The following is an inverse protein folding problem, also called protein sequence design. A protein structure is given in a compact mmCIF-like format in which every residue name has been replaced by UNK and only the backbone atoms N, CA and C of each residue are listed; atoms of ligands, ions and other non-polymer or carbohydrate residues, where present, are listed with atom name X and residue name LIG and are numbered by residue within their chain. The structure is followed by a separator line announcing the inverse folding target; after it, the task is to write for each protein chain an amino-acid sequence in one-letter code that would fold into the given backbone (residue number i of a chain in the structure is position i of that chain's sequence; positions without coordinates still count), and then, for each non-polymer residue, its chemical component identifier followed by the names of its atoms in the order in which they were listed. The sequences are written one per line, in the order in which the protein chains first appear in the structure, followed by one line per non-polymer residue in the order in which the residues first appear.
data_IF_709052302147
#
_entry.id   IF_709052302147
#
_cell.length_a   1.000
_cell.length_b   1.000
_cell.length_c   1.000
_cell.angle_alpha   90.00
_cell.angle_beta   90.00
_cell.angle_gamma   90.00
#
_symmetry.space_group_name_H-M   'P 1'
#
loop_
_entity.id
_entity.type
_entity.pdbx_description
1 polymer ?
#
# COMPACT_ATOMS: atom_id res chain seq x y z
N UNK A 1 22.63 19.58 12.06
CA UNK A 1 22.07 20.56 11.15
C UNK A 1 22.60 20.11 9.68
N UNK A 2 23.37 18.78 9.75
CA UNK A 2 24.04 17.74 8.72
C UNK A 2 22.48 16.90 8.27
N UNK A 3 21.71 16.54 9.09
CA UNK A 3 20.90 15.30 8.97
C UNK A 3 19.63 15.68 8.35
N UNK A 4 19.56 17.57 8.07
CA UNK A 4 18.26 17.63 7.67
C UNK A 4 18.33 17.74 6.08
N UNK A 5 19.67 17.52 5.34
CA UNK A 5 20.05 17.74 3.97
C UNK A 5 20.00 16.53 3.08
N UNK A 6 19.60 15.68 4.03
CA UNK A 6 19.30 14.14 3.57
C UNK A 6 18.13 13.90 2.96
N UNK A 7 17.58 14.36 3.79
CA UNK A 7 15.92 14.28 3.69
C UNK A 7 15.25 14.61 2.46
N UNK A 8 16.02 16.22 1.63
CA UNK A 8 15.65 16.93 0.46
C UNK A 8 15.87 16.22 -0.95
N UNK A 9 14.65 15.92 -1.50
CA UNK A 9 14.72 15.10 -3.14
C UNK A 9 15.37 16.78 -4.49
N UNK A 10 16.67 16.42 -4.53
CA UNK A 10 17.14 17.32 -5.04
C UNK A 10 17.62 16.65 -6.95
N UNK A 11 17.74 17.81 -7.49
CA UNK A 11 18.13 17.38 -9.25
C UNK A 11 18.90 15.94 -9.57
N UNK A 12 20.16 15.56 -8.69
CA UNK A 12 20.26 14.44 -9.47
C UNK A 12 19.33 13.31 -8.88
N UNK A 13 18.58 13.08 -7.70
CA UNK A 13 17.65 12.23 -7.75
C UNK A 13 16.60 12.28 -8.91
N UNK A 14 15.97 13.32 -9.46
CA UNK A 14 15.49 13.72 -10.11
C UNK A 14 15.97 12.97 -11.74
N UNK A 15 17.13 13.39 -11.90
CA UNK A 15 17.89 12.82 -12.64
C UNK A 15 17.90 11.52 -13.18
N UNK A 16 18.06 10.19 -11.79
CA UNK A 16 18.52 9.28 -11.54
C UNK A 16 17.04 8.43 -12.09
N UNK A 17 15.83 9.11 -11.22
CA UNK A 17 14.57 8.80 -11.85
C UNK A 17 13.86 8.71 -13.38
N UNK A 18 14.43 9.94 -14.29
CA UNK A 18 14.26 10.38 -15.20
C UNK A 18 15.01 8.67 -16.34
N UNK A 19 16.31 8.53 -16.07
CA UNK A 19 17.13 7.34 -16.32
C UNK A 19 16.10 6.28 -15.95
N UNK A 20 15.97 6.04 -14.95
CA UNK A 20 15.26 4.86 -14.60
C UNK A 20 14.16 4.43 -14.86
N UNK A 21 13.21 5.01 -15.20
CA UNK A 21 12.06 5.13 -15.42
C UNK A 21 11.81 4.86 -16.95
N UNK A 22 12.68 5.46 -18.32
CA UNK A 22 13.30 5.28 -19.42
C UNK A 22 14.16 3.74 -19.80
N UNK A 23 14.14 2.99 -19.18
CA UNK A 23 14.61 1.54 -18.85
C UNK A 23 13.44 0.79 -18.98
N UNK A 24 13.65 0.42 -20.43
CA UNK A 24 11.78 -0.90 -20.44
C UNK A 24 11.95 -1.62 -19.81
N UNK A 25 10.84 -1.92 -19.62
CA UNK A 25 10.15 -2.84 -18.51
C UNK A 25 8.96 -3.70 -19.27
N UNK A 26 9.01 -4.98 -19.54
CA UNK A 26 7.58 -5.74 -19.98
C UNK A 26 6.90 -6.09 -18.50
N UNK A 27 7.04 -6.01 -17.45
CA UNK A 27 6.11 -5.56 -16.37
C UNK A 27 5.72 -3.88 -15.78
N UNK A 28 4.82 -3.73 -15.05
CA UNK A 28 4.56 -2.61 -14.11
C UNK A 28 6.25 -2.78 -13.24
N UNK A 29 6.61 -1.43 -14.00
CA UNK A 29 7.63 -0.62 -12.99
C UNK A 29 7.63 0.34 -11.93
N UNK A 30 7.05 0.52 -10.60
CA UNK A 30 6.83 1.29 -9.41
C UNK A 30 8.07 2.16 -9.09
N UNK A 31 8.18 3.62 -9.76
CA UNK A 31 9.51 4.18 -8.70
C UNK A 31 8.58 5.22 -7.69
N UNK A 32 8.66 5.29 -6.99
CA UNK A 32 9.10 5.57 -5.34
C UNK A 32 9.67 7.25 -5.39
N UNK A 33 9.19 8.37 -5.27
CA UNK A 33 10.03 9.35 -4.91
C UNK A 33 10.21 9.83 -3.51
N UNK A 34 10.85 9.75 -2.25
CA UNK A 34 10.26 10.32 -1.04
C UNK A 34 11.52 11.28 -0.83
N UNK A 35 10.72 12.36 -0.37
CA UNK A 35 11.61 13.47 -0.01
C UNK A 35 10.88 14.83 1.44
N UNK A 36 11.41 15.26 2.28
CA UNK A 36 10.99 16.33 2.74
C UNK A 36 10.34 17.35 2.42
N UNK A 37 11.72 17.66 1.44
CA UNK A 37 11.04 19.03 0.66
C UNK A 37 11.52 18.55 -0.89
N UNK A 38 11.11 18.83 -1.66
CA UNK A 38 11.41 18.65 -3.21
C UNK A 38 11.72 20.20 -3.78
N UNK A 39 13.33 20.04 -3.92
CA UNK A 39 13.78 21.31 -4.95
C UNK A 39 12.95 21.83 -5.85
N UNK A 40 12.95 23.03 -6.10
CA UNK A 40 12.16 23.75 -7.34
C UNK A 40 13.16 23.07 -8.77
N UNK A 41 14.13 22.72 -8.87
CA UNK A 41 14.63 22.65 -9.83
C UNK A 41 14.52 20.86 -10.67
N UNK A 42 14.35 20.00 -9.08
CA UNK A 42 14.24 19.09 -9.21
C UNK A 42 12.66 18.57 -9.71
N UNK A 43 12.05 19.33 -8.93
CA UNK A 43 10.59 19.02 -9.50
C UNK A 43 9.79 19.72 -11.24
N UNK A 44 10.78 20.82 -11.59
CA UNK A 44 10.47 21.38 -12.71
C UNK A 44 11.52 19.96 -14.04
N UNK A 45 12.03 19.42 -13.02
CA UNK A 45 12.61 18.44 -14.53
C UNK A 45 11.93 17.39 -14.50
N UNK A 46 11.27 16.41 -13.15
CA UNK A 46 10.35 15.67 -13.04
C UNK A 46 8.75 15.91 -14.11
N UNK A 47 8.23 17.22 -14.47
CA UNK A 47 7.19 17.71 -14.78
C UNK A 47 6.60 16.41 -16.17
N UNK A 48 7.81 16.66 -17.41
CA UNK A 48 8.01 16.45 -18.49
C UNK A 48 7.34 15.33 -18.49
N UNK A 49 7.85 14.02 -17.15
CA UNK A 49 8.38 12.46 -17.25
C UNK A 49 7.31 11.90 -16.50
N UNK A 50 6.28 13.18 -15.40
CA UNK A 50 5.15 13.22 -14.65
C UNK A 50 3.96 12.86 -15.54
N UNK A 51 4.03 14.25 -16.93
CA UNK A 51 2.99 14.39 -17.66
C UNK A 51 3.06 12.72 -18.87
N UNK A 52 3.51 12.66 -19.26
CA UNK A 52 4.06 11.81 -20.22
C UNK A 52 4.68 10.75 -19.61
N UNK A 53 4.38 9.77 -19.40
CA UNK A 53 5.07 8.47 -18.18
C UNK A 53 5.13 7.32 -19.34
N UNK A 54 6.47 6.92 -19.25
CA UNK A 54 6.59 5.47 -20.21
C UNK A 54 5.76 4.35 -19.98
N UNK A 55 6.01 3.56 -21.26
CA UNK A 55 4.88 2.30 -20.91
C UNK A 55 4.96 1.64 -19.84
N UNK A 56 4.55 1.26 -18.91
CA UNK A 56 3.93 0.40 -17.80
C UNK A 56 4.96 0.67 -16.46
N UNK A 57 5.10 2.89 -16.38
CA UNK A 57 5.79 3.26 -14.80
C UNK A 57 4.49 3.78 -14.24
N UNK A 58 5.04 3.21 -13.14
CA UNK A 58 3.90 4.15 -12.19
C UNK A 58 4.60 4.94 -10.66
N UNK A 59 4.30 6.28 -11.35
CA UNK A 59 5.26 7.35 -9.87
C UNK A 59 4.47 7.18 -8.89
N UNK A 60 5.14 7.17 -7.90
CA UNK A 60 4.61 6.97 -6.44
C UNK A 60 5.33 8.58 -5.66
N UNK A 61 4.64 9.68 -6.01
CA UNK A 61 5.44 10.70 -4.47
C UNK A 61 5.32 10.76 -2.96
N UNK A 62 5.75 10.54 -2.37
CA UNK A 62 5.67 10.41 -0.66
C UNK A 62 6.22 12.14 -0.16
N UNK A 63 5.53 12.70 0.29
CA UNK A 63 5.72 14.24 0.84
C UNK A 63 5.32 14.18 2.42
N UNK A 64 5.53 14.87 3.27
CA UNK A 64 5.31 15.58 4.73
C UNK A 64 4.07 16.19 4.29
N UNK A 65 4.39 17.54 3.31
CA UNK A 65 3.16 18.24 3.11
C UNK A 65 3.23 18.50 1.75
N UNK A 66 1.79 18.13 1.08
CA UNK A 66 1.26 19.06 -0.67
C UNK A 66 2.11 20.41 -1.08
N UNK A 67 1.87 21.38 0.00
CA UNK A 67 2.95 22.80 0.08
C UNK A 67 4.46 22.40 -0.91
N UNK A 68 5.00 21.23 -0.82
CA UNK A 68 6.11 21.00 -0.67
C UNK A 68 6.18 20.64 -2.18
N UNK A 69 5.66 20.82 -2.73
CA UNK A 69 5.23 20.08 -4.21
C UNK A 69 4.35 21.51 -4.86
N UNK A 70 5.19 21.57 -6.31
CA UNK A 70 4.60 23.02 -7.32
C UNK A 70 2.85 22.39 -7.32
N UNK A 71 1.94 23.39 -7.51
CA UNK A 71 0.84 23.59 -7.84
C UNK A 71 0.74 22.96 -9.26
N UNK A 72 1.69 22.58 -10.62
CA UNK A 72 1.86 22.06 -11.63
C UNK A 72 2.08 20.47 -11.47
N UNK A 73 2.70 20.13 -10.91
CA UNK A 73 2.90 18.80 -10.35
C UNK A 73 1.82 18.27 -9.92
N UNK A 74 1.12 18.83 -8.59
CA UNK A 74 -0.38 18.78 -8.05
C UNK A 74 -1.46 18.49 -9.50
N UNK A 75 -1.54 19.37 -9.84
CA UNK A 75 -2.40 18.99 -10.71
C UNK A 75 -2.89 18.25 -11.74
N UNK A 76 -1.46 17.76 -11.98
CA UNK A 76 -1.35 16.64 -12.85
C UNK A 76 -1.44 15.25 -12.50
N UNK A 77 -1.09 15.04 -11.04
CA UNK A 77 -0.97 13.90 -10.53
C UNK A 77 -2.65 13.47 -10.07
N UNK A 78 -3.26 12.09 -10.08
CA UNK A 78 -4.33 11.66 -9.86
C UNK A 78 -3.82 11.40 -8.35
N UNK A 79 -3.83 12.41 -7.27
CA UNK A 79 -3.36 12.42 -5.66
C UNK A 79 -4.92 12.23 -4.88
N UNK A 80 -4.45 11.08 -4.16
CA UNK A 80 -5.40 10.59 -2.80
C UNK A 80 -4.25 11.64 -2.04
N UNK A 81 -4.81 12.53 -0.67
CA UNK A 81 -4.25 12.47 0.54
C UNK A 81 -4.91 11.32 1.49
N UNK A 82 -3.92 10.98 1.89
CA UNK A 82 -3.55 9.75 3.14
C UNK A 82 -3.99 10.51 4.41
N UNK A 83 -5.03 11.44 4.48
CA UNK A 83 -5.09 11.91 5.91
C UNK A 83 -4.25 10.84 6.76
N UNK A 84 -3.62 10.89 7.48
CA UNK A 84 -2.56 10.08 8.76
C UNK A 84 -3.56 8.94 9.08
N UNK A 85 -3.78 7.88 8.78
CA UNK A 85 -4.54 6.84 9.06
C UNK A 85 -4.89 7.27 10.65
N UNK A 86 -5.84 7.64 11.31
CA UNK A 86 -6.05 7.91 12.48
C UNK A 86 -5.95 6.69 12.98
N UNK A 87 -4.57 6.26 13.66
CA UNK A 87 -4.15 5.01 13.81
C UNK A 87 -5.52 4.16 14.13
N UNK A 88 -5.95 3.45 12.69
CA UNK A 88 -6.98 2.98 12.81
C UNK A 88 -6.96 2.18 13.53
N UNK A 89 -7.59 1.95 14.82
CA UNK A 89 -8.11 0.89 15.74
C UNK A 89 -8.06 -0.31 15.29
N UNK A 90 -7.53 -0.64 14.10
CA UNK A 90 -7.53 -1.95 13.63
C UNK A 90 -8.52 -2.93 14.94
N UNK A 91 -9.71 -2.84 15.16
CA UNK A 91 -10.27 -4.13 15.69
C UNK A 91 -8.99 -5.18 16.13
N UNK A 92 -8.81 -5.40 17.28
CA UNK A 92 -8.04 -6.39 17.72
C UNK A 92 -8.54 -7.82 17.69
N UNK A 93 -8.64 -8.44 16.30
CA UNK A 93 -9.55 -9.88 16.37
C UNK A 93 -8.34 -10.98 16.62
N UNK A 94 -7.09 -10.55 17.07
CA UNK A 94 -5.51 -11.48 17.52
C UNK A 94 -5.93 -12.79 16.32
N UNK A 95 -6.17 -12.35 15.01
CA UNK A 95 -6.71 -13.34 14.33
C UNK A 95 -5.27 -15.00 14.06
N UNK A 96 -4.34 -14.23 14.55
CA UNK A 96 -3.08 -15.25 14.36
C UNK A 96 -2.97 -15.91 15.40
N UNK A 97 -3.83 -15.48 16.43
CA UNK A 97 -3.91 -16.53 18.17
C UNK A 97 -4.83 -17.60 17.93
N UNK A 98 -6.23 -17.27 16.91
CA UNK A 98 -7.38 -17.73 16.59
C UNK A 98 -6.81 -19.38 16.19
N UNK A 99 -7.73 -20.27 16.96
CA UNK A 99 -8.00 -21.42 15.81
C UNK A 99 -8.82 -21.68 14.81
N UNK A 100 -9.34 -22.77 14.48
CA UNK A 100 -10.68 -23.10 13.09
C UNK A 100 -12.06 -23.27 13.57
N UNK A 101 -12.25 -23.40 15.11
CA UNK A 101 -12.97 -23.42 15.76
C UNK A 101 -13.60 -21.71 15.39
N UNK A 102 -12.84 -20.78 16.34
CA UNK A 102 -12.82 -19.67 16.60
C UNK A 102 -12.76 -18.41 15.40
N UNK A 103 -12.22 -19.54 14.03
CA UNK A 103 -12.59 -18.89 12.53
C UNK A 103 -13.89 -19.03 11.93
N UNK A 104 -14.24 -20.31 12.16
CA UNK A 104 -15.65 -20.76 12.41
C UNK A 104 -16.95 -20.19 12.86
N UNK A 105 -16.42 -19.63 14.01
CA UNK A 105 -17.47 -19.02 15.50
C UNK A 105 -17.62 -16.95 14.28
N UNK A 106 -16.34 -16.84 13.92
CA UNK A 106 -15.97 -15.56 13.51
C UNK A 106 -17.16 -15.14 12.30
N UNK A 107 -16.99 -16.09 11.67
CA UNK A 107 -17.41 -16.24 9.83
C UNK A 107 -19.07 -16.38 10.66
N UNK A 108 -19.42 -17.34 10.96
CA UNK A 108 -21.00 -17.59 11.62
C UNK A 108 -21.70 -16.37 11.67
N UNK A 109 -21.13 -15.47 12.92
CA UNK A 109 -21.40 -14.36 13.47
C UNK A 109 -21.07 -12.84 12.12
N UNK A 110 -20.23 -12.81 11.52
CA UNK A 110 -20.07 -12.05 10.89
C UNK A 110 -20.77 -12.07 8.91
N UNK A 111 -21.94 -13.39 9.02
CA UNK A 111 -22.24 -13.20 7.74
C UNK A 111 -23.06 -12.00 6.89
N UNK A 112 -23.23 -11.21 7.73
CA UNK A 112 -23.90 -10.07 7.01
C UNK A 112 -23.01 -8.54 7.03
N UNK A 113 -21.23 -9.26 7.24
CA UNK A 113 -20.49 -8.17 7.47
C UNK A 113 -20.26 -7.29 5.21
N UNK A 114 -20.23 -5.72 6.12
CA UNK A 114 -19.86 -4.80 5.10
C UNK A 114 -18.54 -4.98 4.11
N UNK A 115 -19.01 -4.46 3.30
CA UNK A 115 -17.64 -4.15 2.50
C UNK A 115 -16.34 -3.48 3.05
N UNK A 116 -16.67 -2.12 4.02
CA UNK A 116 -15.58 -1.79 4.68
C UNK A 116 -15.32 -2.41 5.72
N UNK A 117 -16.09 -2.97 6.76
CA UNK A 117 -15.79 -3.87 7.46
C UNK A 117 -14.75 -4.78 7.50
N UNK A 118 -14.62 -5.57 6.02
CA UNK A 118 -13.94 -6.91 5.42
C UNK A 118 -12.78 -6.11 4.92
N UNK A 119 -12.95 -4.90 4.15
CA UNK A 119 -11.62 -4.41 4.10
C UNK A 119 -10.67 -4.08 5.17
N UNK A 120 -11.61 -3.58 6.60
CA UNK A 120 -10.90 -2.94 7.38
C UNK A 120 -10.26 -4.15 8.26
N UNK A 121 -10.98 -5.46 7.92
CA UNK A 121 -10.51 -6.58 8.83
C UNK A 121 -9.06 -7.21 8.03
N UNK A 122 -9.05 -7.29 6.82
CA UNK A 122 -7.83 -7.50 5.96
C UNK A 122 -6.72 -6.63 6.46
N UNK A 123 -7.05 -5.28 6.21
CA UNK A 123 -6.08 -4.66 7.04
C UNK A 123 -5.15 -4.73 8.39
N UNK A 124 -6.57 -5.29 9.12
CA UNK A 124 -5.54 -5.34 10.05
C UNK A 124 -4.82 -6.75 10.27
N UNK A 125 -5.47 -7.89 9.70
CA UNK A 125 -4.36 -8.80 9.43
C UNK A 125 -3.22 -8.75 8.92
N UNK A 126 -3.01 -7.95 7.95
CA UNK A 126 -2.17 -7.92 7.18
C UNK A 126 -0.95 -6.89 8.24
N UNK A 127 -1.76 -5.93 9.35
CA UNK A 127 -0.93 -5.28 10.39
C UNK A 127 -0.25 -6.03 11.14
N UNK A 128 -0.86 -6.57 12.02
CA UNK A 128 -0.96 -7.91 12.54
C UNK A 128 -0.19 -9.07 12.33
N UNK A 129 -0.11 -9.27 10.80
CA UNK A 129 1.50 -10.00 10.43
C UNK A 129 2.49 -9.26 10.74
N UNK A 130 2.50 -8.29 10.23
CA UNK A 130 3.99 -7.25 10.26
C UNK A 130 4.22 -6.81 11.84
N UNK A 131 3.52 -6.92 12.69
CA UNK A 131 3.48 -6.35 14.52
C UNK A 131 4.21 -7.69 14.59
N UNK A 132 3.70 -8.79 14.38
CA UNK A 132 4.36 -10.11 14.80
C UNK A 132 5.42 -10.47 13.92
N UNK A 133 6.17 -9.93 13.14
CA UNK A 133 7.26 -9.68 12.34
C UNK A 133 7.06 -11.51 11.97
N UNK A 134 5.87 -12.02 10.78
CA UNK A 134 5.59 -12.97 10.23
C UNK A 134 5.72 -12.69 8.77
N UNK A 135 6.74 -13.38 8.24
CA UNK A 135 7.03 -13.11 6.88
C UNK A 135 6.04 -13.89 5.88
N UNK A 136 5.52 -13.02 5.30
CA UNK A 136 4.40 -13.44 4.25
C UNK A 136 5.04 -13.73 2.65
N UNK A 137 4.81 -14.97 1.84
CA UNK A 137 5.05 -15.19 0.70
C UNK A 137 4.32 -14.40 -0.75
N UNK A 138 5.19 -14.27 -1.72
CA UNK A 138 4.49 -13.34 -2.15
C UNK A 138 3.13 -13.44 -3.23
N UNK A 139 2.66 -14.79 -2.87
CA UNK A 139 1.49 -15.33 -3.34
C UNK A 139 0.35 -14.86 -1.64
N UNK A 140 1.05 -15.16 -0.62
CA UNK A 140 0.10 -14.64 -0.11
C UNK A 140 -0.28 -12.84 0.24
N UNK A 141 1.08 -12.34 0.10
CA UNK A 141 0.73 -10.58 -0.03
C UNK A 141 -0.33 -10.28 -1.33
N UNK A 142 -0.17 -11.01 -2.43
CA UNK A 142 -0.86 -10.89 -3.29
C UNK A 142 -2.48 -11.29 -3.05
N UNK A 143 -2.71 -12.19 -2.02
CA UNK A 143 -4.14 -12.15 -2.39
C UNK A 143 -4.70 -11.23 -1.00
N UNK A 144 -3.64 -10.58 -0.36
CA UNK A 144 -4.48 -9.17 0.08
C UNK A 144 -4.87 -8.11 -0.92
N UNK A 145 -4.09 -8.06 -1.90
CA UNK A 145 -4.37 -7.38 -3.13
C UNK A 145 -5.58 -7.54 -3.50
N UNK A 146 -5.45 -8.98 -3.99
CA UNK A 146 -6.68 -9.31 -4.87
C UNK A 146 -7.72 -9.38 -4.04
N UNK A 147 -7.91 -9.72 -2.64
CA UNK A 147 -8.82 -9.94 -1.99
C UNK A 147 -9.45 -8.05 -1.75
N UNK A 148 -8.72 -7.02 -1.38
CA UNK A 148 -8.83 -6.09 -1.43
C UNK A 148 -10.23 -5.41 -3.17
N UNK A 149 -9.15 -5.57 -3.42
CA UNK A 149 -9.97 -5.46 -5.46
C UNK A 149 -11.15 -6.02 -5.73
N UNK A 150 -11.44 -7.47 -5.15
CA UNK A 150 -12.94 -8.07 -5.06
C UNK A 150 -13.76 -7.49 -3.97
N UNK A 151 -13.49 -7.03 -2.99
CA UNK A 151 -14.48 -6.27 -2.65
C UNK A 151 -14.99 -4.88 -3.02
N UNK A 152 -13.99 -4.52 -3.97
CA UNK A 152 -14.13 -3.11 -4.83
C UNK A 152 -14.77 -3.52 -5.83
N UNK A 153 -14.98 -4.38 -6.32
CA UNK A 153 -15.93 -5.37 -7.67
C UNK A 153 -16.95 -5.87 -6.82
N UNK A 154 -17.32 -5.65 -5.71
CA UNK A 154 -18.96 -5.93 -5.34
C UNK A 154 -18.63 -7.71 -4.85
N UNK A 155 -17.76 -8.16 -4.85
CA UNK A 155 -17.48 -9.86 -4.37
C UNK A 155 -18.37 -9.44 -3.07
N UNK A 156 -19.03 -10.91 -2.56
CA UNK A 156 -19.67 -11.41 -1.22
C UNK A 156 -18.37 -11.32 -0.27
N UNK A 157 -18.39 -10.22 0.35
CA UNK A 157 -17.19 -10.20 1.49
C UNK A 157 -17.11 -11.49 2.46
N UNK A 158 -18.14 -11.98 2.76
CA UNK A 158 -17.73 -13.13 3.93
C UNK A 158 -16.95 -14.28 3.27
N UNK A 159 -17.26 -14.72 1.76
CA UNK A 159 -16.91 -15.51 1.02
C UNK A 159 -15.01 -15.44 0.55
N UNK A 160 -14.33 -13.84 0.29
CA UNK A 160 -13.09 -13.12 0.77
C UNK A 160 -12.84 -13.64 1.94
N UNK A 161 -13.30 -12.70 3.26
CA UNK A 161 -12.53 -13.18 4.47
C UNK A 161 -12.50 -14.76 4.74
N UNK A 162 -12.82 -15.45 4.50
CA UNK A 162 -13.20 -17.33 4.32
C UNK A 162 -11.85 -17.67 3.92
N UNK A 163 -11.68 -17.09 2.79
CA UNK A 163 -10.43 -17.51 2.05
C UNK A 163 -9.17 -16.82 2.54
N UNK A 164 -9.37 -15.25 3.19
CA UNK A 164 -7.89 -14.86 4.07
C UNK A 164 -7.61 -15.88 5.16
N UNK A 165 -8.79 -16.00 6.03
CA UNK A 165 -8.21 -16.62 7.18
C UNK A 165 -8.26 -17.68 7.26
N UNK A 166 -8.60 -18.77 6.54
CA UNK A 166 -8.35 -19.91 6.04
C UNK A 166 -6.48 -20.04 5.35
N UNK A 167 -6.01 -18.93 4.69
CA UNK A 167 -5.11 -19.06 4.41
C UNK A 167 -4.21 -18.39 5.53
N UNK A 168 -4.65 -17.35 6.61
CA UNK A 168 -3.95 -17.38 7.57
C UNK A 168 -3.25 -18.28 8.96
N UNK A 169 -4.41 -19.06 9.05
CA UNK A 169 -4.69 -20.29 9.57
C UNK A 169 -3.39 -21.39 9.17
N UNK A 170 -3.35 -21.80 7.62
CA UNK A 170 -2.30 -22.18 7.17
C UNK A 170 -0.82 -21.72 7.44
N UNK A 171 -0.52 -20.29 7.37
CA UNK A 171 0.45 -19.72 7.80
C UNK A 171 0.72 -19.54 9.10
N UNK A 172 -0.05 -19.80 10.06
CA UNK A 172 -0.15 -20.37 11.42
C UNK A 172 0.62 -21.53 11.41
N UNK A 173 0.40 -22.60 10.94
CA UNK A 173 0.67 -24.22 10.98
C UNK A 173 1.98 -24.00 10.66
N UNK A 174 2.51 -23.52 9.23
CA UNK A 174 3.91 -23.37 8.78
C UNK A 174 5.02 -22.60 9.94
N UNK A 175 4.67 -22.02 10.79
CA UNK A 175 5.27 -21.06 11.59
C UNK A 175 5.49 -22.17 12.72
N UNK A 176 4.74 -22.74 13.34
CA UNK A 176 4.33 -23.54 14.45
C UNK A 176 5.47 -24.35 14.87
#
# INVERSE_FOLDING_TARGET
NEEENKDNFKIEQAKKVIKEAYIASSESKYIILCGNKFELEAQNKLLKILEEPPKNIIFIIITTSKSNLLPTIISRLPHKYIKSLNKKEYSNHNIFKKDLKDIYLFLKENQRISKNDAKDIIQSILYESKSLNIKLEESELLLFSKSIKLLELNSKPINILTTVLLTILNIKNRIS
#
